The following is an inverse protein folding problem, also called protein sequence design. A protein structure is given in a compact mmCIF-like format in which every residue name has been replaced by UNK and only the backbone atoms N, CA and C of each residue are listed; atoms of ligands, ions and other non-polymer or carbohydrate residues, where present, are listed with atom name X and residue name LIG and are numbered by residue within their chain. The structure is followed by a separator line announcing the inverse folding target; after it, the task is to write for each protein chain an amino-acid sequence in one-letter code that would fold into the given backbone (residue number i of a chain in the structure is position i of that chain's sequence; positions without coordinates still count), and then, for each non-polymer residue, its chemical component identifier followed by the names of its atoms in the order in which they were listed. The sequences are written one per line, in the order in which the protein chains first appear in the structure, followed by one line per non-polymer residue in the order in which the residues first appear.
data_IF_193031697285
#
_entry.id   IF_193031697285
#
_cell.length_a   1.000
_cell.length_b   1.000
_cell.length_c   1.000
_cell.angle_alpha   90.00
_cell.angle_beta   90.00
_cell.angle_gamma   90.00
#
_symmetry.space_group_name_H-M   'P 1'
#
loop_
_entity.id
_entity.type
_entity.pdbx_description
1 polymer ?
#
# COMPACT_ATOMS: atom_id res chain seq x y z
N UNK A 1 16.99 0.55 21.63
CA UNK A 1 15.70 1.28 21.81
C UNK A 1 14.59 1.25 20.70
N UNK A 2 13.84 1.02 20.95
CA UNK A 2 12.56 1.11 20.33
C UNK A 2 12.14 2.12 19.64
N UNK A 3 12.78 1.83 18.13
CA UNK A 3 12.42 3.18 16.87
C UNK A 3 10.85 3.18 16.77
N UNK A 4 10.57 4.58 16.34
CA UNK A 4 9.35 4.59 15.52
C UNK A 4 9.52 5.44 14.34
N UNK A 5 8.74 5.55 13.54
CA UNK A 5 8.53 6.62 12.38
C UNK A 5 9.04 8.01 12.45
N UNK A 6 10.58 8.32 11.98
CA UNK A 6 10.70 10.33 12.33
C UNK A 6 11.11 9.87 13.89
N UNK A 7 11.54 9.18 14.45
CA UNK A 7 12.16 9.42 16.21
C UNK A 7 13.06 10.15 16.54
N UNK A 8 14.18 10.53 15.46
CA UNK A 8 14.93 11.83 15.29
C UNK A 8 14.18 13.10 15.40
N UNK A 9 13.15 13.53 14.62
CA UNK A 9 12.37 14.57 14.74
C UNK A 9 11.41 14.76 15.89
N UNK A 10 10.62 14.00 16.01
CA UNK A 10 9.08 13.97 16.56
C UNK A 10 9.11 12.54 17.47
N UNK A 11 8.25 13.18 19.12
CA UNK A 11 7.85 11.83 20.07
C UNK A 11 7.13 10.95 19.42
N UNK A 12 6.82 9.75 19.51
CA UNK A 12 5.78 8.78 18.92
C UNK A 12 4.25 9.84 20.06
N UNK A 13 3.58 10.10 19.12
CA UNK A 13 2.75 10.61 19.49
C UNK A 13 1.49 9.64 20.43
N UNK A 14 0.62 9.87 21.06
CA UNK A 14 -0.51 9.17 21.69
C UNK A 14 -1.63 8.92 20.30
N UNK A 15 -1.75 8.04 19.83
CA UNK A 15 -2.76 7.95 18.71
C UNK A 15 -3.95 8.23 18.80
N UNK A 16 -4.63 9.11 20.08
CA UNK A 16 -6.00 9.96 19.98
C UNK A 16 -5.65 11.42 19.33
N UNK A 17 -4.52 12.29 19.26
CA UNK A 17 -3.74 13.23 18.64
C UNK A 17 -2.71 12.53 17.80
N UNK A 18 -3.31 12.04 16.73
CA UNK A 18 -2.34 11.78 15.86
C UNK A 18 -2.83 11.72 14.45
N UNK A 19 -2.60 12.61 13.77
CA UNK A 19 -2.96 12.62 12.42
C UNK A 19 -2.87 11.62 11.36
N UNK A 20 -1.36 10.65 11.94
CA UNK A 20 -0.61 9.52 11.13
C UNK A 20 -1.03 8.09 12.15
N UNK A 21 -1.13 7.19 11.83
CA UNK A 21 -1.10 5.90 12.55
C UNK A 21 -0.14 4.40 10.97
N UNK A 22 1.18 5.12 11.56
CA UNK A 22 1.71 4.01 11.06
C UNK A 22 1.85 2.88 11.49
N UNK A 23 1.46 1.87 10.98
CA UNK A 23 1.39 -0.21 10.99
C UNK A 23 2.68 -0.71 10.26
N UNK A 24 3.07 -1.17 11.53
CA UNK A 24 4.54 -2.13 10.26
C UNK A 24 3.34 -3.55 10.34
N UNK A 25 3.70 -4.17 9.48
CA UNK A 25 2.94 -5.39 8.98
C UNK A 25 4.47 -6.51 8.45
N UNK A 26 5.10 -6.95 8.99
CA UNK A 26 6.19 -6.99 8.69
C UNK A 26 5.72 -9.06 7.73
N UNK A 27 4.82 -8.72 7.03
CA UNK A 27 4.30 -10.29 6.89
C UNK A 27 5.51 -10.84 5.29
N UNK A 28 5.23 -12.16 4.98
CA UNK A 28 6.31 -12.93 4.27
C UNK A 28 6.03 -14.41 4.10
N UNK A 29 4.66 -14.81 3.49
CA UNK A 29 3.88 -15.53 3.68
C UNK A 29 3.73 -15.93 1.75
N UNK A 30 3.66 -15.28 1.06
CA UNK A 30 3.38 -15.88 -0.52
C UNK A 30 4.52 -15.32 -1.47
N UNK A 31 5.97 -14.53 -0.69
CA UNK A 31 6.99 -14.28 -1.75
C UNK A 31 7.22 -15.59 -2.60
N UNK A 32 7.79 -15.69 -4.11
CA UNK A 32 7.71 -16.52 -4.58
C UNK A 32 9.25 -16.91 -5.51
N UNK A 33 10.16 -15.61 -5.65
CA UNK A 33 11.38 -15.09 -6.11
C UNK A 33 12.77 -15.00 -4.63
N UNK A 34 12.49 -14.07 -4.72
CA UNK A 34 13.42 -13.32 -3.27
C UNK A 34 12.62 -13.41 -2.02
N UNK A 35 13.18 -13.96 -0.98
CA UNK A 35 12.80 -12.88 0.10
C UNK A 35 13.24 -11.63 1.19
N UNK A 36 13.23 -11.64 2.12
CA UNK A 36 13.56 -10.56 2.52
C UNK A 36 12.33 -8.74 3.15
N UNK A 37 11.46 -9.51 2.58
CA UNK A 37 10.38 -8.42 2.68
C UNK A 37 9.95 -7.57 4.37
N UNK A 38 9.64 -9.15 4.67
CA UNK A 38 8.82 -9.32 6.15
C UNK A 38 10.38 -8.04 7.12
N UNK A 39 11.26 -7.60 6.38
CA UNK A 39 12.18 -6.54 7.00
C UNK A 39 11.98 -5.19 6.92
N UNK A 40 11.26 -4.72 5.79
CA UNK A 40 10.73 -3.65 4.83
C UNK A 40 10.42 -3.00 5.85
N UNK A 41 9.38 -3.54 6.84
CA UNK A 41 8.91 -2.30 7.73
C UNK A 41 9.65 -1.54 9.11
N UNK A 42 10.81 -2.64 9.06
CA UNK A 42 11.77 -1.86 9.97
C UNK A 42 12.51 -1.20 9.25
N UNK A 43 13.37 -1.45 8.44
CA UNK A 43 14.53 -0.74 7.56
C UNK A 43 13.94 0.77 7.28
N UNK A 44 12.82 0.80 6.71
CA UNK A 44 11.90 2.00 6.76
C UNK A 44 12.13 2.94 7.52
N UNK A 45 11.25 2.29 9.32
CA UNK A 45 11.19 3.28 10.12
C UNK A 45 12.75 3.20 10.78
N UNK A 46 13.54 2.83 10.60
CA UNK A 46 15.26 3.09 10.61
C UNK A 46 15.80 3.56 9.91
N UNK A 47 15.19 3.85 8.59
CA UNK A 47 16.12 5.08 7.79
C UNK A 47 15.14 5.71 7.79
N UNK A 48 13.87 6.22 8.53
CA UNK A 48 13.32 7.67 8.45
C UNK A 48 13.70 7.96 9.63
N UNK A 49 14.64 8.24 10.33
CA UNK A 49 15.10 9.16 11.34
C UNK A 49 16.14 9.70 10.72
N UNK A 50 16.75 9.49 9.26
CA UNK A 50 17.63 10.15 8.64
C UNK A 50 16.63 11.39 7.77
N UNK A 51 15.21 11.81 7.64
CA UNK A 51 14.61 12.90 7.40
C UNK A 51 14.58 13.77 7.86
N UNK A 52 14.22 14.85 7.68
CA UNK A 52 14.46 16.51 8.19
C UNK A 52 12.42 16.37 8.24
N UNK A 53 12.62 17.14 9.61
CA UNK A 53 10.81 17.58 9.58
C UNK A 53 10.44 18.58 8.63
N UNK A 54 11.30 19.20 7.87
CA UNK A 54 10.66 19.93 7.03
C UNK A 54 10.30 19.39 5.47
N UNK A 55 9.35 19.47 5.19
CA UNK A 55 9.14 19.22 3.38
C UNK A 55 9.16 20.39 2.34
N UNK A 56 9.89 20.58 1.67
CA UNK A 56 9.73 21.54 0.54
C UNK A 56 8.00 21.63 -0.30
N UNK A 57 7.53 22.94 0.15
CA UNK A 57 5.89 22.80 -0.16
C UNK A 57 5.03 22.67 0.51
N UNK A 58 5.10 21.81 1.58
CA UNK A 58 4.18 21.07 2.42
C UNK A 58 4.44 21.61 4.04
N UNK A 59 5.65 22.08 4.51
CA UNK A 59 5.90 22.43 5.71
C UNK A 59 6.60 21.43 7.13
N UNK A 60 5.58 21.26 7.96
CA UNK A 60 6.17 20.39 8.52
C UNK A 60 4.59 19.55 9.15
N UNK A 61 4.70 18.27 8.43
CA UNK A 61 3.21 17.48 8.50
C UNK A 61 3.30 16.44 9.87
N UNK A 62 4.93 16.06 10.42
CA UNK A 62 4.32 15.92 11.24
C UNK A 62 4.30 16.23 12.58
N UNK A 63 3.99 17.49 12.71
CA UNK A 63 3.21 18.24 13.94
C UNK A 63 1.98 17.98 14.35
N UNK A 64 1.44 17.36 13.05
CA UNK A 64 -0.07 16.55 13.00
C UNK A 64 0.17 15.58 13.80
N UNK A 65 0.71 14.95 14.45
CA UNK A 65 1.10 13.76 15.51
C UNK A 65 1.06 12.56 14.68
N UNK A 66 2.35 11.64 14.75
CA UNK A 66 2.56 10.53 14.14
C UNK A 66 2.68 9.25 14.94
N UNK A 67 1.92 8.93 15.01
CA UNK A 67 1.60 7.52 15.97
C UNK A 67 2.42 6.26 15.68
N UNK A 68 3.33 5.76 15.69
CA UNK A 68 3.91 4.37 15.54
C UNK A 68 3.31 2.99 16.35
N UNK A 69 2.81 1.95 15.74
CA UNK A 69 2.53 0.84 16.43
C UNK A 69 3.34 -0.22 17.01
N UNK A 70 3.28 -1.03 17.75
CA UNK A 70 3.62 -2.50 17.35
C UNK A 70 3.57 -2.86 16.11
N UNK A 71 4.63 -3.80 15.43
CA UNK A 71 4.38 -4.44 14.52
C UNK A 71 3.28 -5.73 14.38
N UNK A 72 2.56 -5.69 13.79
CA UNK A 72 1.56 -6.83 13.58
C UNK A 72 2.29 -8.19 13.60
N UNK A 73 1.79 -9.01 14.63
CA UNK A 73 2.38 -10.33 14.87
C UNK A 73 1.71 -11.36 13.44
N UNK A 74 2.77 -12.09 13.04
CA UNK A 74 2.81 -13.00 11.67
C UNK A 74 2.17 -14.91 12.56
N UNK A 75 2.64 -14.69 13.23
CA UNK A 75 2.63 -16.21 14.07
C UNK A 75 1.56 -16.75 14.06
N UNK A 76 0.50 -16.11 13.53
CA UNK A 76 -1.17 -16.73 13.70
C UNK A 76 -1.28 -17.42 12.64
N UNK A 77 -0.69 -16.96 10.98
CA UNK A 77 -1.16 -17.47 9.81
C UNK A 77 -1.47 -16.22 9.33
N UNK A 78 -1.60 -16.52 7.81
CA UNK A 78 -1.82 -15.21 6.72
C UNK A 78 -3.28 -14.47 7.28
N UNK A 79 -4.16 -15.11 7.13
CA UNK A 79 -5.82 -14.90 7.68
C UNK A 79 -5.75 -14.08 8.83
N UNK A 80 -5.01 -14.68 9.88
CA UNK A 80 -5.52 -14.11 11.25
C UNK A 80 -4.26 -12.52 11.08
N UNK A 81 -3.17 -12.71 11.17
CA UNK A 81 -2.57 -12.03 10.40
C UNK A 81 -2.79 -10.45 9.23
N UNK A 82 -3.97 -10.58 8.59
CA UNK A 82 -4.24 -9.73 7.61
C UNK A 82 -5.61 -8.89 8.56
N UNK A 83 -6.29 -10.28 9.24
CA UNK A 83 -6.99 -9.52 10.07
C UNK A 83 -6.97 -8.79 11.21
N UNK A 84 -5.88 -8.79 11.94
CA UNK A 84 -5.10 -8.04 12.98
C UNK A 84 -4.86 -6.30 12.22
N UNK A 85 -4.14 -6.62 11.18
CA UNK A 85 -3.62 -5.16 10.35
C UNK A 85 -4.77 -4.72 9.52
N UNK A 86 -6.01 -4.93 9.55
CA UNK A 86 -7.05 -4.56 9.19
C UNK A 86 -7.49 -4.14 10.60
N UNK A 87 -7.62 -4.69 11.55
CA UNK A 87 -8.41 -4.29 12.96
C UNK A 87 -7.42 -2.81 13.18
N UNK A 88 -6.37 -3.00 13.24
CA UNK A 88 -5.26 -1.79 13.48
C UNK A 88 -5.76 -0.73 12.43
N UNK A 89 -6.09 -1.07 11.48
CA UNK A 89 -6.32 0.61 10.59
C UNK A 89 -7.32 0.64 10.35
N UNK A 90 -8.73 0.11 11.10
CA UNK A 90 -10.00 -0.10 11.71
C UNK A 90 -9.56 1.40 12.60
N UNK A 91 -8.84 0.87 13.61
CA UNK A 91 -8.61 2.05 14.49
C UNK A 91 -7.78 2.74 14.64
N UNK A 92 -7.51 3.16 13.38
CA UNK A 92 -6.60 4.18 13.33
C UNK A 92 -7.67 5.26 12.54
N UNK A 93 -8.60 4.73 12.01
CA UNK A 93 -9.44 5.53 11.20
C UNK A 93 -10.88 6.28 12.20
N UNK A 94 -11.00 5.29 13.37
CA UNK A 94 -11.81 5.95 14.61
C UNK A 94 -11.19 6.72 15.21
N UNK A 95 -9.82 6.62 15.31
CA UNK A 95 -9.47 8.24 15.68
C UNK A 95 -8.87 9.13 15.02
N UNK A 96 -9.75 9.56 13.93
CA UNK A 96 -9.80 10.44 12.67
C UNK A 96 -8.26 10.50 12.04
N UNK A 97 -7.44 9.43 12.43
CA UNK A 97 -5.93 9.56 11.93
C UNK A 97 -6.24 8.41 10.54
N UNK A 98 -5.28 8.86 9.33
CA UNK A 98 -4.95 8.38 8.67
C UNK A 98 -3.97 7.08 8.05
N UNK A 99 -4.25 5.59 8.61
CA UNK A 99 -3.92 4.57 8.58
C UNK A 99 -2.61 4.34 7.82
N UNK A 100 -0.90 4.49 7.58
CA UNK A 100 0.05 4.39 7.34
C UNK A 100 0.32 2.68 7.07
N UNK A 101 -0.12 1.68 6.25
CA UNK A 101 0.67 0.16 6.83
C UNK A 101 1.87 0.54 5.77
N UNK A 102 2.94 0.08 6.73
CA UNK A 102 4.34 -0.37 6.27
C UNK A 102 4.01 -2.03 5.72
N UNK A 103 4.37 -2.50 4.84
CA UNK A 103 3.97 -3.96 4.26
C UNK A 103 5.85 -4.64 4.07
N UNK A 104 5.76 -5.80 4.03
CA UNK A 104 6.34 -6.74 3.32
C UNK A 104 6.13 -6.65 2.31
N UNK A 105 5.34 -7.59 1.74
CA UNK A 105 4.94 -8.54 0.24
C UNK A 105 3.49 -7.48 0.23
N UNK A 106 3.44 -7.44 -1.05
CA UNK A 106 2.09 -6.66 -1.44
C UNK A 106 0.47 -7.09 -0.73
N UNK A 107 1.01 -8.22 -1.11
CA UNK A 107 -0.61 -9.64 -0.28
C UNK A 107 -1.19 -8.52 1.18
N UNK A 108 -0.03 -7.84 1.52
CA UNK A 108 -0.82 -6.79 2.73
C UNK A 108 -1.76 -5.39 2.34
N UNK A 109 -1.88 -5.31 1.59
CA UNK A 109 -2.94 -4.59 1.27
C UNK A 109 -4.60 -5.08 0.92
N UNK A 110 -4.54 -6.87 1.47
CA UNK A 110 -5.46 -7.31 1.62
C UNK A 110 -6.77 -6.74 3.10
N UNK A 111 -5.65 -6.50 4.09
CA UNK A 111 -5.96 -5.83 5.29
C UNK A 111 -6.73 -4.48 5.05
N UNK A 112 -6.83 -4.15 4.12
CA UNK A 112 -7.24 -2.79 3.86
C UNK A 112 -8.95 -3.29 3.07
N UNK A 113 -9.19 -4.25 2.57
CA UNK A 113 -10.34 -4.45 1.83
C UNK A 113 -11.60 -4.48 2.47
N UNK A 114 -11.46 -4.79 3.84
CA UNK A 114 -13.03 -4.44 4.37
C UNK A 114 -13.11 -2.96 5.09
N UNK A 115 -11.61 -2.27 5.51
CA UNK A 115 -11.79 -0.53 5.60
C UNK A 115 -12.56 0.17 4.53
N UNK A 116 -11.95 -0.48 3.34
CA UNK A 116 -11.96 0.00 1.79
C UNK A 116 -13.68 0.12 1.72
N UNK A 117 -14.22 -1.22 1.74
CA UNK A 117 -15.69 -1.26 1.67
C UNK A 117 -16.60 -0.51 2.88
N UNK A 118 -16.09 -0.17 3.34
CA UNK A 118 -16.40 0.21 5.02
C UNK A 118 -16.96 1.68 4.39
N UNK A 119 -15.87 2.24 3.80
CA UNK A 119 -15.40 3.80 3.33
C UNK A 119 -16.29 4.38 3.00
N UNK A 120 -17.22 3.38 1.53
CA UNK A 120 -17.88 3.82 0.74
C UNK A 120 -17.34 3.99 -0.36
N UNK A 121 -17.62 5.44 -1.05
CA UNK A 121 -16.96 5.31 -2.51
C UNK A 121 -15.52 5.62 -2.45
N UNK A 122 -14.68 4.84 -2.69
CA UNK A 122 -13.39 4.83 -2.45
C UNK A 122 -12.39 4.26 -3.96
N UNK A 123 -11.61 4.45 -4.25
CA UNK A 123 -10.89 3.97 -5.58
C UNK A 123 -9.82 3.47 -4.87
N UNK A 124 -8.98 2.51 -5.66
CA UNK A 124 -7.77 2.11 -5.03
C UNK A 124 -6.38 2.65 -6.47
N UNK A 125 -5.92 3.34 -6.10
CA UNK A 125 -4.27 3.77 -6.57
C UNK A 125 -3.14 3.11 -6.70
N UNK A 126 -2.88 1.83 -7.42
CA UNK A 126 -1.82 0.85 -7.79
C UNK A 126 -0.32 1.46 -7.80
N UNK A 127 0.90 1.97 -7.53
CA UNK A 127 1.66 1.65 -8.35
C UNK A 127 2.06 0.60 -8.17
N UNK A 128 3.08 -0.10 -9.45
CA UNK A 128 3.44 -1.23 -9.34
C UNK A 128 3.91 -1.65 -10.53
N UNK A 129 5.13 -2.60 -11.02
CA UNK A 129 5.21 -3.25 -12.07
C UNK A 129 4.58 -4.05 -12.22
N UNK A 130 3.98 -5.05 -11.53
CA UNK A 130 2.83 -6.09 -12.11
C UNK A 130 1.14 -5.56 -11.41
N UNK A 131 0.42 -6.11 -12.32
CA UNK A 131 -0.80 -6.37 -12.33
C UNK A 131 -1.61 -6.62 -10.74
N UNK A 132 -1.07 -7.99 -10.51
CA UNK A 132 -1.48 -8.39 -9.39
C UNK A 132 -3.19 -8.63 -9.37
N UNK A 133 -3.75 -9.81 -10.87
CA UNK A 133 -5.22 -9.84 -11.40
C UNK A 133 -5.30 -10.92 -10.93
N UNK A 134 -4.14 -12.41 -11.01
CA UNK A 134 -4.15 -13.38 -10.75
C UNK A 134 -5.52 -14.00 -9.91
N UNK A 135 -6.33 -14.78 -10.51
CA UNK A 135 -7.45 -15.06 -9.00
C UNK A 135 -6.40 -16.25 -8.45
N UNK A 136 -5.78 -17.03 -8.55
CA UNK A 136 -4.39 -18.07 -7.79
C UNK A 136 -3.68 -18.08 -8.01
N UNK A 137 -2.57 -17.70 -7.28
CA UNK A 137 -0.85 -17.79 -7.44
C UNK A 137 -0.34 -18.96 -6.12
N UNK A 138 0.47 -19.92 -6.76
CA UNK A 138 1.09 -21.36 -5.82
C UNK A 138 -0.34 -21.52 -4.87
N UNK A 139 -1.76 -21.57 -5.50
CA UNK A 139 -2.48 -22.53 -4.57
C UNK A 139 -3.17 -21.47 -3.92
N UNK A 140 -3.09 -19.77 -3.51
CA UNK A 140 -3.28 -18.91 -2.91
C UNK A 140 -4.38 -17.80 -3.17
N UNK A 141 -5.64 -17.52 -3.19
CA UNK A 141 -6.41 -16.12 -3.60
C UNK A 141 -5.58 -15.03 -2.79
N UNK A 142 -4.94 -15.08 -1.70
CA UNK A 142 -4.33 -14.44 -0.81
C UNK A 142 -2.72 -13.91 -1.50
N UNK A 143 -2.15 -14.39 -1.81
CA UNK A 143 -1.17 -14.39 -2.46
C UNK A 143 -1.05 -13.10 -2.96
N UNK A 144 0.62 -12.53 -3.14
CA UNK A 144 1.09 -10.98 -3.86
C UNK A 144 0.27 -10.55 -4.96
N UNK A 145 0.68 -11.88 -5.75
CA UNK A 145 0.15 -11.47 -7.55
C UNK A 145 -1.34 -11.91 -7.58
N UNK A 146 -2.30 -11.55 -6.13
CA UNK A 146 -3.68 -12.16 -6.17
C UNK A 146 -4.58 -10.75 -5.75
N UNK A 147 -3.66 -9.74 -5.09
CA UNK A 147 -4.16 -8.91 -4.18
C UNK A 147 -5.52 -8.08 -4.96
N UNK A 148 -4.93 -7.43 -5.99
CA UNK A 148 -5.65 -6.37 -7.12
C UNK A 148 -7.07 -7.42 -7.38
N UNK A 149 -7.13 -8.58 -7.78
CA UNK A 149 -8.44 -9.50 -8.38
C UNK A 149 -9.17 -9.11 -6.65
N UNK A 150 -8.26 -9.51 -5.39
CA UNK A 150 -9.66 -9.06 -4.66
C UNK A 150 -10.18 -8.11 -4.17
N UNK A 151 -9.97 -6.85 -5.04
CA UNK A 151 -10.14 -5.60 -4.68
C UNK A 151 -11.12 -5.42 -5.79
N UNK A 152 -11.06 -5.65 -7.14
CA UNK A 152 -11.62 -5.63 -8.12
C UNK A 152 -12.74 -6.54 -8.26
N UNK A 153 -12.96 -7.93 -7.45
CA UNK A 153 -14.09 -9.00 -7.20
C UNK A 153 -14.63 -8.09 -6.00
N UNK A 154 -14.39 -7.35 -5.05
CA UNK A 154 -15.03 -6.14 -4.37
C UNK A 154 -15.99 -5.32 -4.31
N UNK A 155 -15.83 -4.90 -6.26
CA UNK A 155 -16.17 -3.97 -6.45
C UNK A 155 -15.70 -2.65 -6.61
N UNK A 156 -14.87 -2.46 -5.66
CA UNK A 156 -13.81 -1.36 -5.85
C UNK A 156 -12.67 -0.80 -6.91
N UNK A 157 -13.14 0.24 -7.26
CA UNK A 157 -12.75 0.88 -8.91
C UNK A 157 -10.82 0.85 -8.37
N UNK A 158 -10.36 -0.13 -9.41
CA UNK A 158 -8.83 0.04 -9.69
C UNK A 158 -8.28 0.84 -10.74
N UNK A 159 -7.05 1.90 -10.27
CA UNK A 159 -6.20 1.92 -11.56
C UNK A 159 -4.93 1.83 -11.07
N UNK A 160 -4.29 1.32 -11.95
CA UNK A 160 -2.68 0.87 -12.12
C UNK A 160 -1.85 2.08 -12.58
N UNK A 161 -0.24 1.84 -12.06
CA UNK A 161 0.10 3.06 -12.90
C UNK A 161 1.74 2.40 -12.29
N UNK A 162 2.79 2.34 -13.82
CA UNK A 162 3.99 1.58 -13.75
C UNK A 162 3.87 -0.22 -14.56
N UNK A 163 2.99 -0.16 -15.10
CA UNK A 163 2.58 -1.89 -15.28
C UNK A 163 3.68 -2.02 -16.49
N UNK A 164 4.02 -3.36 -16.29
CA UNK A 164 5.40 -3.60 -17.67
C UNK A 164 5.16 -5.34 -17.38
N UNK A 165 4.30 -5.77 -16.88
CA UNK A 165 4.84 -7.22 -16.34
C UNK A 165 3.69 -8.12 -15.65
N UNK A 166 3.34 -8.72 -16.38
CA UNK A 166 1.30 -9.62 -16.77
C UNK A 166 1.55 -11.03 -17.79
N UNK A 167 0.72 -11.37 -17.05
CA UNK A 167 0.14 -12.94 -18.10
C UNK A 167 -1.10 -12.06 -18.74
N UNK A 168 -1.11 -13.12 -19.37
CA UNK A 168 -2.37 -13.28 -20.65
C UNK A 168 -4.30 -13.17 -19.12
N UNK A 169 -3.87 -14.03 -18.28
CA UNK A 169 -4.71 -14.03 -16.89
C UNK A 169 -5.24 -12.49 -16.89
N UNK A 170 -3.91 -11.82 -16.54
CA UNK A 170 -4.13 -10.44 -15.79
C UNK A 170 -4.54 -9.63 -16.88
N UNK A 171 -4.58 -9.56 -18.20
CA UNK A 171 -5.29 -9.05 -19.23
C UNK A 171 -6.44 -9.27 -19.46
N UNK A 172 -6.38 -10.22 -19.51
CA UNK A 172 -8.51 -11.07 -19.39
C UNK A 172 -8.76 -10.16 -17.82
N UNK A 173 -8.74 -10.25 -16.93
CA UNK A 173 -8.71 -9.46 -15.76
C UNK A 173 -9.10 -7.80 -15.48
N UNK A 174 -8.60 -7.62 -16.28
CA UNK A 174 -8.02 -6.05 -16.18
C UNK A 174 -8.92 -5.50 -17.35
N UNK A 175 -9.55 -6.08 -18.59
CA UNK A 175 -10.49 -5.74 -19.45
C UNK A 175 -11.95 -6.43 -18.59
N UNK A 176 -12.10 -7.59 -18.09
CA UNK A 176 -13.52 -8.13 -17.84
C UNK A 176 -13.87 -6.74 -16.05
N UNK A 177 -12.82 -6.73 -15.56
CA UNK A 177 -13.26 -5.29 -14.54
C UNK A 177 -12.95 -3.90 -14.69
N UNK A 178 -12.69 -3.87 -16.55
CA UNK A 178 -12.51 -2.47 -16.48
C UNK A 178 -11.19 -1.51 -15.81
N UNK A 179 -10.38 -2.10 -15.29
CA UNK A 179 -9.15 -1.40 -14.79
C UNK A 179 -8.87 -0.31 -15.71
N UNK A 180 -8.57 1.21 -14.72
CA UNK A 180 -8.02 1.71 -15.84
C UNK A 180 -6.43 2.14 -15.64
N UNK A 181 -5.62 2.30 -16.26
CA UNK A 181 -4.36 2.26 -16.22
C UNK A 181 -3.52 3.41 -16.80
N UNK A 182 -1.98 3.30 -16.57
CA UNK A 182 -0.77 3.80 -17.63
C UNK A 182 0.59 2.92 -16.93
N UNK A 183 0.46 2.54 -18.05
CA UNK A 183 1.88 1.23 -18.22
C UNK A 183 2.92 2.39 -18.61
N UNK A 184 4.09 1.56 -17.81
CA UNK A 184 5.26 2.32 -17.92
C UNK A 184 5.89 2.47 -19.13
N UNK A 185 5.24 1.75 -19.86
CA UNK A 185 5.26 2.56 -21.50
C UNK A 185 5.09 3.94 -21.92
N UNK A 186 3.98 4.22 -21.26
CA UNK A 186 2.95 5.32 -21.85
C UNK A 186 3.58 6.41 -20.95
N UNK A 187 4.06 5.84 -19.74
CA UNK A 187 4.50 6.76 -18.46
C UNK A 187 5.97 7.42 -19.69
N UNK A 188 6.82 6.47 -19.91
CA UNK A 188 8.04 6.78 -20.53
C UNK A 188 8.21 7.69 -21.55
N UNK A 189 7.09 7.30 -22.82
CA UNK A 189 6.64 8.08 -23.86
C UNK A 189 6.20 9.65 -23.55
N UNK A 190 5.35 10.09 -22.08
CA UNK A 190 4.98 11.27 -21.90
C UNK A 190 5.74 12.18 -21.56
N UNK A 191 5.62 13.20 -22.63
CA UNK A 191 6.39 14.19 -22.35
C UNK A 191 6.13 15.44 -21.36
N UNK A 192 4.78 15.26 -21.00
CA UNK A 192 4.27 15.81 -20.13
C UNK A 192 3.16 15.07 -18.97
N UNK A 193 4.20 14.76 -17.54
CA UNK A 193 3.31 13.61 -16.69
C UNK A 193 2.32 14.77 -15.82
N UNK A 194 2.25 16.39 -16.36
CA UNK A 194 1.27 16.86 -15.42
C UNK A 194 -0.17 17.09 -16.30
N UNK A 195 0.03 16.19 -17.60
CA UNK A 195 -1.49 16.04 -18.42
C UNK A 195 -2.06 14.36 -17.65
N UNK A 196 -0.92 13.80 -17.05
CA UNK A 196 -1.63 12.97 -16.22
C UNK A 196 -2.82 13.16 -15.27
N UNK A 197 -4.27 12.43 -15.81
CA UNK A 197 -5.22 12.52 -15.16
C UNK A 197 -6.14 11.34 -15.04
N UNK A 198 -6.75 10.87 -13.49
CA UNK A 198 -7.55 9.97 -13.32
C UNK A 198 -8.60 10.10 -13.84
N UNK A 199 -9.55 9.33 -14.32
CA UNK A 199 -10.96 9.45 -15.08
C UNK A 199 -11.80 10.35 -14.07
N UNK A 200 -13.07 11.28 -14.56
CA UNK A 200 -13.29 12.03 -13.98
C UNK A 200 -14.23 11.35 -13.06
N UNK A 201 -15.11 10.37 -13.64
CA UNK A 201 -15.50 8.94 -13.09
C UNK A 201 -14.90 8.27 -11.76
N UNK A 202 -13.72 8.41 -11.42
CA UNK A 202 -12.68 7.70 -10.68
C UNK A 202 -12.73 8.07 -9.34
N UNK A 203 -13.20 7.53 -8.24
CA UNK A 203 -13.32 7.91 -6.82
C UNK A 203 -12.72 9.15 -6.71
N UNK A 204 -13.49 10.48 -5.68
CA UNK A 204 -12.15 11.38 -5.11
C UNK A 204 -11.33 10.49 -4.10
N UNK A 205 -12.01 10.12 -3.53
CA UNK A 205 -11.46 9.47 -2.03
C UNK A 205 -10.55 8.24 -2.15
N UNK A 206 -9.13 8.34 -2.27
CA UNK A 206 -7.96 7.08 -2.83
C UNK A 206 -7.50 6.41 -1.62
N UNK A 207 -7.64 5.13 -1.71
CA UNK A 207 -6.47 4.74 -1.17
C UNK A 207 -5.39 4.02 -2.37
N UNK A 208 -4.25 4.31 -1.79
CA UNK A 208 -2.65 4.07 -2.47
C UNK A 208 -2.27 3.34 -1.73
N UNK A 209 -1.83 2.38 -3.19
CA UNK A 209 -0.84 1.23 -2.36
C UNK A 209 0.52 1.11 -3.40
N UNK A 210 1.55 0.92 -3.12
CA UNK A 210 2.75 1.26 -3.61
C UNK A 210 3.79 0.36 -3.61
N UNK A 211 3.93 -0.48 -4.24
CA UNK A 211 4.56 -1.55 -4.53
C UNK A 211 6.19 -0.71 -5.13
N UNK A 212 7.02 -1.22 -3.85
CA UNK A 212 8.27 -0.48 -4.38
C UNK A 212 9.18 -0.96 -5.47
N UNK A 213 8.80 -2.48 -6.70
CA UNK A 213 9.31 -2.80 -7.57
C UNK A 213 8.63 -1.98 -8.44
N UNK A 214 7.55 -0.72 -8.62
CA UNK A 214 7.05 0.07 -9.15
C UNK A 214 8.17 1.07 -9.66
N UNK A 215 9.19 1.09 -9.25
CA UNK A 215 10.80 1.88 -9.36
C UNK A 215 11.36 1.19 -10.65
N UNK A 216 12.26 1.87 -11.27
CA UNK A 216 13.38 1.46 -12.32
C UNK A 216 14.65 0.67 -11.08
N UNK A 217 14.77 -0.51 -11.83
CA UNK A 217 15.74 -1.63 -10.80
C UNK A 217 17.21 -0.88 -11.01
N UNK A 218 17.45 0.34 -11.61
CA UNK A 218 18.72 1.72 -11.00
C UNK A 218 18.50 2.23 -9.99
N UNK A 219 17.32 2.29 -9.73
CA UNK A 219 16.94 3.29 -8.33
C UNK A 219 16.70 2.02 -7.16
N UNK A 220 15.79 0.84 -7.48
CA UNK A 220 15.40 0.11 -6.15
C UNK A 220 15.61 -1.56 -6.57
#
# INVERSE_FOLDING_TARGET
MQHWFLDSEFPNAEPQHSAFHVIPFPLEETVSYMGGTKEGPKAIIEASGQLERLVEGYGNPGSLGIHTTDPIPVNGGLVHAIKLAGNAMQYAMRCNATPVLLGGEHSVTNAAIDLLLDCGEVGVLQFDAHMDLRDTYEGSKLSHACVMRRVVEAGIPLFQVGIRNYSEEDLAAREQYRVGYYDASTLYRCKDLSSLKLPSLFPKKLYITFDVDAFDASLM
#
